data_IF_661159275212
#
_entry.id   IF_661159275212
#
_cell.length_a   1.000
_cell.length_b   1.000
_cell.length_c   1.000
_cell.angle_alpha   90.00
_cell.angle_beta   90.00
_cell.angle_gamma   90.00
#
_symmetry.space_group_name_H-M   'P 1'
#
loop_
_entity.id
_entity.type
_entity.pdbx_description
1 polymer ?
#
# COMPACT_ATOMS: atom_id res chain seq x y z
N UNK A 1 32.73 -4.95 -24.46
CA UNK A 1 31.87 -5.95 -25.52
C UNK A 1 31.47 -5.17 -26.63
N UNK A 2 31.70 -6.27 -28.10
CA UNK A 2 31.73 -5.64 -28.94
C UNK A 2 29.58 -5.94 -29.12
N UNK A 3 29.33 -4.87 -29.79
CA UNK A 3 27.65 -4.98 -30.48
C UNK A 3 27.77 -5.93 -31.55
N UNK A 4 26.97 -5.90 -31.88
CA UNK A 4 26.17 -6.62 -33.34
C UNK A 4 26.67 -5.56 -34.74
N UNK A 5 26.66 -4.42 -34.42
CA UNK A 5 27.29 -3.51 -35.26
C UNK A 5 29.02 -3.40 -35.18
N UNK A 6 29.94 -3.35 -34.09
CA UNK A 6 30.95 -3.72 -34.12
C UNK A 6 31.71 -5.24 -34.44
N UNK A 7 30.81 -6.07 -34.66
CA UNK A 7 30.68 -7.40 -35.30
C UNK A 7 31.18 -7.11 -36.45
N UNK A 8 29.74 -6.47 -37.62
CA UNK A 8 30.05 -6.29 -38.68
C UNK A 8 31.01 -5.28 -39.34
N UNK A 9 31.40 -4.31 -38.12
CA UNK A 9 32.23 -3.51 -38.85
C UNK A 9 33.52 -4.07 -38.61
N UNK A 10 34.12 -4.93 -38.09
CA UNK A 10 35.53 -6.12 -37.89
C UNK A 10 35.19 -7.00 -38.85
N UNK A 11 34.31 -7.72 -39.47
CA UNK A 11 34.29 -8.65 -40.50
C UNK A 11 34.39 -8.10 -41.47
N UNK A 12 33.66 -7.10 -41.87
CA UNK A 12 33.83 -5.82 -43.35
C UNK A 12 35.28 -5.19 -43.18
N UNK A 13 35.76 -4.98 -41.97
CA UNK A 13 37.39 -4.51 -41.85
C UNK A 13 38.23 -6.13 -42.68
N UNK A 14 38.18 -6.80 -41.76
CA UNK A 14 38.83 -8.52 -41.92
C UNK A 14 38.54 -8.44 -43.86
N UNK A 15 37.39 -8.80 -44.02
CA UNK A 15 37.28 -8.73 -45.29
C UNK A 15 38.22 -8.22 -46.22
N UNK A 16 38.12 -7.04 -46.42
CA UNK A 16 38.54 -5.83 -46.62
C UNK A 16 40.09 -5.80 -47.17
N UNK A 17 40.53 -6.12 -45.61
CA UNK A 17 41.90 -6.41 -45.61
C UNK A 17 42.51 -7.72 -46.27
N UNK A 18 41.68 -8.82 -46.40
CA UNK A 18 42.04 -9.93 -47.33
C UNK A 18 41.81 -9.92 -48.41
N UNK A 19 40.86 -9.16 -48.91
CA UNK A 19 40.68 -9.06 -50.60
C UNK A 19 42.07 -7.84 -50.94
N UNK A 20 42.28 -7.12 -50.25
CA UNK A 20 43.38 -5.83 -50.79
C UNK A 20 44.71 -6.73 -50.23
N UNK A 21 45.07 -7.54 -49.53
CA UNK A 21 46.29 -8.77 -49.98
C UNK A 21 46.10 -9.78 -50.88
N UNK A 22 45.22 -9.92 -50.69
CA UNK A 22 45.03 -11.16 -51.92
C UNK A 22 45.04 -10.32 -53.54
N UNK A 23 44.04 -9.67 -53.57
CA UNK A 23 44.57 -8.93 -55.17
C UNK A 23 45.01 -7.30 -55.57
N UNK A 24 46.16 -7.35 -54.17
CA UNK A 24 46.98 -6.22 -54.58
C UNK A 24 45.97 -4.55 -54.20
N UNK A 25 44.78 -4.41 -54.24
CA UNK A 25 44.14 -3.24 -54.16
C UNK A 25 44.23 -1.91 -53.91
N UNK A 26 45.49 -1.33 -54.06
CA UNK A 26 46.05 -0.17 -52.86
C UNK A 26 44.16 0.61 -52.36
N UNK A 27 43.22 0.56 -53.41
CA UNK A 27 42.27 1.64 -52.86
C UNK A 27 41.58 0.60 -52.46
N UNK A 28 41.50 -0.29 -51.77
CA UNK A 28 40.63 -0.71 -50.93
C UNK A 28 41.30 -0.61 -49.26
N UNK A 29 42.51 0.10 -49.24
CA UNK A 29 43.29 0.59 -48.08
C UNK A 29 42.40 1.96 -47.36
N UNK A 30 41.69 2.84 -48.45
CA UNK A 30 40.59 3.66 -48.40
C UNK A 30 39.30 3.12 -47.69
N UNK A 31 39.11 2.19 -47.31
CA UNK A 31 38.10 1.49 -46.34
C UNK A 31 38.37 0.57 -45.10
N UNK A 32 39.40 0.37 -45.09
CA UNK A 32 39.89 -0.62 -44.05
C UNK A 32 40.29 0.71 -43.17
N UNK A 33 41.08 1.41 -43.86
CA UNK A 33 42.17 2.78 -43.22
C UNK A 33 41.31 3.70 -42.11
N UNK A 34 39.70 4.39 -42.32
CA UNK A 34 38.44 4.75 -41.57
C UNK A 34 37.92 3.41 -40.49
N UNK A 35 37.74 2.25 -40.93
CA UNK A 35 36.81 1.38 -40.12
C UNK A 35 38.45 0.83 -38.97
N UNK A 36 39.82 0.99 -39.15
CA UNK A 36 40.09 0.74 -38.21
C UNK A 36 40.61 1.73 -37.10
N UNK A 37 40.27 3.27 -38.20
CA UNK A 37 40.47 4.23 -36.69
C UNK A 37 38.99 4.26 -36.01
N UNK A 38 38.10 3.95 -36.40
CA UNK A 38 36.88 4.15 -35.61
C UNK A 38 36.85 2.94 -34.89
N UNK A 39 37.54 1.43 -35.06
CA UNK A 39 37.45 0.82 -34.52
C UNK A 39 38.49 1.17 -33.02
N UNK A 40 39.73 1.76 -33.56
CA UNK A 40 40.48 1.95 -32.45
C UNK A 40 40.14 3.39 -31.61
N UNK A 41 39.24 4.39 -32.09
CA UNK A 41 38.80 6.00 -31.06
C UNK A 41 37.85 5.30 -30.61
N UNK A 42 36.80 4.09 -30.94
CA UNK A 42 35.97 3.70 -30.03
C UNK A 42 36.02 2.75 -29.29
N UNK A 43 37.12 2.20 -29.38
CA UNK A 43 37.86 1.64 -27.84
C UNK A 43 38.61 2.19 -26.90
N UNK A 44 39.44 3.59 -27.42
CA UNK A 44 39.96 4.11 -26.39
C UNK A 44 38.82 4.97 -25.95
N UNK A 45 37.75 5.14 -26.69
CA UNK A 45 36.89 6.17 -25.83
C UNK A 45 36.17 5.14 -24.51
N UNK A 46 35.87 4.42 -25.29
CA UNK A 46 35.01 3.34 -23.57
C UNK A 46 36.29 2.44 -22.65
N UNK A 47 37.12 2.54 -23.36
CA UNK A 47 38.14 2.31 -22.32
C UNK A 47 38.49 3.23 -21.32
N UNK A 48 38.59 4.53 -21.45
CA UNK A 48 38.41 6.07 -20.45
C UNK A 48 37.42 5.79 -19.52
N UNK A 49 36.42 5.43 -20.26
CA UNK A 49 34.72 5.16 -19.52
C UNK A 49 35.10 4.87 -17.96
N UNK A 50 35.24 5.70 -17.14
CA UNK A 50 35.19 5.31 -15.81
C UNK A 50 34.33 4.45 -14.59
N UNK A 51 34.17 3.81 -13.84
CA UNK A 51 32.92 3.46 -13.48
C UNK A 51 32.35 4.87 -12.51
N UNK A 52 30.88 5.20 -13.05
CA UNK A 52 30.58 6.11 -12.23
C UNK A 52 30.33 6.15 -10.73
N UNK A 53 30.35 7.08 -10.01
CA UNK A 53 29.61 6.88 -8.80
C UNK A 53 28.20 6.85 -8.52
N UNK A 54 27.19 6.57 -7.87
CA UNK A 54 26.08 6.36 -8.09
C UNK A 54 25.41 6.78 -6.47
N UNK A 55 24.99 8.17 -6.47
CA UNK A 55 23.79 8.53 -5.38
C UNK A 55 22.16 8.11 -5.77
N UNK A 56 21.45 7.48 -4.69
CA UNK A 56 20.00 7.08 -4.86
C UNK A 56 19.52 7.34 -4.30
N UNK A 57 18.59 8.42 -4.27
CA UNK A 57 17.57 9.48 -3.84
C UNK A 57 15.94 8.64 -3.61
N UNK A 58 15.87 8.06 -3.04
CA UNK A 58 14.26 7.45 -2.80
C UNK A 58 13.88 7.79 -1.43
N UNK A 59 12.02 8.47 -1.64
CA UNK A 59 11.60 8.44 -0.11
C UNK A 59 11.23 6.81 0.51
N UNK A 60 11.47 7.12 1.75
CA UNK A 60 11.57 6.30 2.96
C UNK A 60 10.33 5.61 2.78
N UNK A 61 8.87 6.37 2.50
CA UNK A 61 7.53 5.66 2.65
C UNK A 61 6.69 6.35 1.53
N UNK A 62 5.50 5.64 1.34
CA UNK A 62 4.52 6.56 0.60
C UNK A 62 3.18 5.22 0.55
N UNK A 63 1.87 5.85 -0.06
CA UNK A 63 1.03 5.19 -0.23
C UNK A 63 0.40 4.63 -1.41
N UNK A 64 -0.09 3.01 -1.51
CA UNK A 64 -0.33 2.63 -2.27
C UNK A 64 -1.17 3.46 -3.46
N UNK A 65 -0.95 3.47 -4.73
CA UNK A 65 -1.60 4.68 -6.20
C UNK A 65 -0.69 5.67 -5.80
N UNK A 66 0.23 5.94 -4.93
CA UNK A 66 0.72 7.46 -5.13
C UNK A 66 1.74 7.42 -5.91
N UNK A 67 2.08 8.25 -6.83
CA UNK A 67 3.30 8.47 -7.77
C UNK A 67 4.63 8.88 -7.09
N UNK A 68 5.70 8.40 -6.81
CA UNK A 68 6.89 8.90 -6.19
C UNK A 68 7.97 9.05 -7.07
N UNK A 69 8.82 10.49 -7.14
CA UNK A 69 10.31 10.40 -8.13
C UNK A 69 11.37 9.74 -7.31
N UNK A 70 11.88 8.83 -7.98
CA UNK A 70 12.88 8.26 -7.52
C UNK A 70 14.58 9.23 -8.45
N UNK A 71 15.11 9.44 -7.64
CA UNK A 71 16.55 10.10 -8.29
C UNK A 71 17.78 9.76 -8.19
N UNK A 72 18.03 9.57 -9.47
CA UNK A 72 19.63 8.32 -9.88
C UNK A 72 20.84 10.00 -9.80
N UNK A 73 21.48 10.24 -8.78
CA UNK A 73 22.70 11.11 -9.35
C UNK A 73 23.82 10.39 -10.04
N UNK A 74 24.82 10.55 -10.79
CA UNK A 74 25.86 10.29 -11.47
C UNK A 74 27.09 11.08 -11.22
N UNK A 75 27.82 11.05 -10.76
CA UNK A 75 29.53 11.52 -10.37
C UNK A 75 30.13 11.00 -11.78
N UNK A 76 30.91 11.36 -12.37
CA UNK A 76 32.19 10.58 -13.54
C UNK A 76 33.09 11.52 -13.64
N UNK A 77 34.12 11.29 -13.57
CA UNK A 77 35.45 11.78 -14.06
C UNK A 77 35.53 12.55 -15.48
N UNK A 78 34.76 11.91 -16.23
CA UNK A 78 34.70 11.59 -17.61
C UNK A 78 33.43 11.68 -18.27
N UNK A 79 32.44 12.75 -18.41
CA UNK A 79 30.91 12.68 -18.68
C UNK A 79 30.94 11.66 -20.34
N UNK A 80 29.91 10.81 -20.14
CA UNK A 80 29.46 10.05 -21.55
C UNK A 80 28.22 9.68 -21.34
N UNK A 81 28.19 9.32 -22.79
CA UNK A 81 26.03 8.96 -23.07
C UNK A 81 26.02 7.37 -22.55
N UNK A 82 25.28 7.94 -21.78
CA UNK A 82 24.63 5.95 -21.62
C UNK A 82 23.31 6.23 -21.22
N UNK A 83 22.78 4.82 -21.18
CA UNK A 83 21.13 4.46 -20.80
C UNK A 83 21.57 3.53 -19.54
N UNK A 84 20.38 4.30 -18.77
CA UNK A 84 19.92 3.98 -17.59
C UNK A 84 18.83 2.67 -17.46
N UNK A 85 19.40 1.85 -16.33
CA UNK A 85 17.50 0.86 -16.62
C UNK A 85 18.16 0.47 -15.21
N UNK A 86 16.76 0.95 -14.60
CA UNK A 86 16.68 0.60 -13.19
C UNK A 86 15.53 -0.41 -12.86
N UNK A 87 16.40 -1.33 -12.50
CA UNK A 87 15.43 -3.04 -11.88
C UNK A 87 14.57 -2.39 -10.67
N UNK A 88 13.06 -2.81 -10.53
CA UNK A 88 12.13 -2.42 -9.32
C UNK A 88 11.59 -3.77 -9.27
N UNK A 89 11.16 -3.71 -8.12
CA UNK A 89 9.73 -5.00 -7.51
C UNK A 89 8.70 -5.09 -8.41
N UNK A 90 7.77 -6.70 -8.28
CA UNK A 90 6.55 -6.75 -9.12
C UNK A 90 5.59 -5.50 -8.26
N UNK A 91 5.59 -5.19 -7.61
CA UNK A 91 4.86 -3.79 -7.09
C UNK A 91 5.01 -2.31 -7.11
N UNK A 92 6.30 -2.16 -7.66
CA UNK A 92 6.56 -0.82 -8.54
C UNK A 92 6.47 -0.69 -9.67
N UNK A 93 5.76 0.25 -10.54
CA UNK A 93 5.40 0.48 -12.07
C UNK A 93 5.83 1.66 -12.27
N UNK A 94 6.69 1.96 -13.75
CA UNK A 94 7.30 3.06 -14.07
C UNK A 94 6.63 2.21 -16.22
N UNK A 95 7.08 3.59 -16.93
CA UNK A 95 6.05 3.69 -18.27
C UNK A 95 7.15 3.77 -18.52
N UNK A 96 8.42 4.39 -18.10
CA UNK A 96 10.12 5.25 -19.21
C UNK A 96 10.73 4.24 -19.79
N UNK A 97 11.07 2.84 -19.14
CA UNK A 97 11.47 1.96 -19.66
C UNK A 97 13.20 2.44 -19.67
N UNK A 98 14.15 2.36 -20.59
CA UNK A 98 15.49 2.76 -20.53
C UNK A 98 15.48 4.00 -20.54
N UNK A 99 15.96 4.93 -19.67
CA UNK A 99 16.82 6.42 -20.35
C UNK A 99 17.96 6.61 -20.64
N UNK A 100 17.70 7.10 -21.96
CA UNK A 100 19.00 7.50 -21.87
C UNK A 100 19.94 9.35 -21.84
N UNK A 101 20.67 9.21 -21.28
CA UNK A 101 21.51 10.24 -20.59
C UNK A 101 23.10 10.78 -20.32
N UNK A 102 23.44 11.59 -20.32
CA UNK A 102 24.80 12.12 -19.79
C UNK A 102 24.88 11.36 -18.45
N UNK A 103 26.08 10.62 -18.11
CA UNK A 103 26.18 10.05 -17.20
C UNK A 103 27.57 11.03 -16.52
N UNK A 104 27.48 11.77 -15.74
CA UNK A 104 27.98 12.29 -14.77
C UNK A 104 28.34 14.01 -15.20
N UNK A 105 26.76 14.03 -15.53
CA UNK A 105 27.06 15.69 -15.72
C UNK A 105 25.02 15.95 -15.39
N UNK A 106 24.18 14.90 -15.51
CA UNK A 106 22.89 14.99 -15.29
C UNK A 106 21.94 13.92 -14.31
N UNK A 107 21.24 14.47 -13.32
CA UNK A 107 20.21 13.44 -12.54
C UNK A 107 19.74 12.81 -13.70
N UNK A 108 18.96 11.69 -13.44
CA UNK A 108 17.79 10.80 -13.77
C UNK A 108 16.54 10.79 -12.56
N UNK A 109 15.55 11.13 -13.45
CA UNK A 109 14.51 10.80 -12.29
C UNK A 109 13.20 9.64 -13.12
N UNK A 110 13.12 9.05 -12.62
CA UNK A 110 11.98 7.58 -13.15
C UNK A 110 10.90 8.21 -12.00
N UNK A 111 9.49 8.57 -12.18
CA UNK A 111 8.52 8.66 -11.97
C UNK A 111 7.51 6.81 -11.48
N UNK A 112 7.97 6.63 -10.50
CA UNK A 112 7.59 5.46 -10.57
C UNK A 112 5.97 5.54 -9.36
N UNK A 113 5.01 4.55 -9.80
CA UNK A 113 3.57 4.20 -9.57
C UNK A 113 3.49 3.16 -7.98
N UNK A 114 2.95 3.52 -6.73
CA UNK A 114 3.21 1.96 -5.83
C UNK A 114 2.12 1.29 -6.05
N UNK A 115 2.22 0.59 -6.73
CA UNK A 115 1.21 -0.97 -7.13
C UNK A 115 0.64 -1.48 -6.19
N UNK A 116 1.78 -2.15 -4.99
CA UNK A 116 1.60 -2.91 -4.12
C UNK A 116 2.11 -2.52 -2.25
N UNK A 117 1.12 -2.71 -1.72
CA UNK A 117 1.36 -2.43 -0.06
C UNK A 117 2.73 -3.24 -0.14
N UNK A 118 3.40 -2.52 1.27
CA UNK A 118 4.36 -3.96 2.22
C UNK A 118 5.93 -2.92 1.63
N UNK A 119 7.26 -3.71 1.86
CA UNK A 119 8.61 -3.58 1.57
C UNK A 119 8.44 -3.80 0.31
N UNK A 120 9.02 -2.43 -0.37
CA UNK A 120 9.63 -2.96 -2.34
C UNK A 120 10.90 -1.83 -2.15
N UNK A 121 11.42 -3.15 -3.03
CA UNK A 121 12.46 -2.81 -3.55
C UNK A 121 12.87 -2.31 -4.65
N UNK A 122 14.31 -1.08 -4.44
CA UNK A 122 14.60 -0.51 -5.48
C UNK A 122 15.96 -0.84 -5.71
N UNK A 123 16.26 -1.54 -7.68
CA UNK A 123 17.26 -1.52 -7.79
C UNK A 123 17.81 -3.30 -7.79
N UNK A 124 18.61 -3.44 -8.92
CA UNK A 124 20.12 -2.97 -9.44
C UNK A 124 19.85 -1.89 -9.90
N UNK A 125 20.74 -0.87 -10.61
CA UNK A 125 20.89 0.01 -11.35
C UNK A 125 22.03 -0.20 -12.24
N UNK A 126 21.31 -0.54 -13.82
CA UNK A 126 22.59 -0.75 -14.81
C UNK A 126 22.40 0.27 -15.65
N UNK A 127 23.56 0.80 -16.20
CA UNK A 127 24.32 2.44 -16.94
C UNK A 127 25.05 0.91 -18.05
N UNK A 128 24.63 1.21 -19.16
CA UNK A 128 25.09 0.91 -20.42
C UNK A 128 25.66 2.02 -21.00
N UNK A 129 26.78 1.93 -21.24
CA UNK A 129 27.71 2.96 -22.52
C UNK A 129 28.04 2.75 -23.40
N UNK A 130 27.84 3.32 -24.25
CA UNK A 130 28.45 2.77 -26.27
C UNK A 130 29.40 3.79 -26.29
N UNK A 131 30.22 3.69 -27.07
CA UNK A 131 30.81 4.59 -27.99
C UNK A 131 30.38 5.33 -29.00
N UNK A 132 30.19 6.41 -29.43
CA UNK A 132 30.41 7.39 -30.47
C UNK A 132 29.70 6.53 -31.84
N UNK A 133 30.28 5.79 -31.96
CA UNK A 133 29.88 4.79 -33.35
C UNK A 133 28.94 3.51 -33.03
N UNK A 134 28.83 3.31 -31.86
CA UNK A 134 27.85 2.04 -31.31
C UNK A 134 28.64 0.62 -31.78
N UNK A 135 29.94 0.91 -31.76
CA UNK A 135 30.40 -0.67 -31.84
C UNK A 135 31.09 -1.15 -30.58
N UNK A 136 31.09 -0.69 -29.53
CA UNK A 136 31.20 -1.05 -28.33
C UNK A 136 30.55 -0.73 -27.19
N UNK A 137 29.79 -2.01 -25.97
CA UNK A 137 29.55 -1.28 -25.24
C UNK A 137 30.46 -1.59 -23.94
N UNK A 138 29.64 -1.00 -22.84
CA UNK A 138 30.33 -1.53 -21.66
C UNK A 138 28.92 -1.24 -20.59
N UNK A 139 29.01 -1.98 -19.89
CA UNK A 139 27.56 -2.09 -18.73
C UNK A 139 28.77 -1.98 -17.20
N UNK A 140 27.88 -1.21 -16.58
CA UNK A 140 28.13 -1.18 -14.70
C UNK A 140 26.91 -1.37 -14.69
N UNK A 141 27.05 -1.92 -13.42
CA UNK A 141 26.09 -2.67 -12.47
C UNK A 141 26.19 -2.09 -11.00
N UNK A 142 25.16 -1.25 -10.69
CA UNK A 142 25.29 -1.15 -9.01
C UNK A 142 24.14 -1.80 -8.40
N UNK A 143 24.65 -2.08 -7.38
CA UNK A 143 23.85 -3.02 -6.73
C UNK A 143 22.95 -2.44 -5.72
N UNK A 144 22.16 -1.28 -5.81
CA UNK A 144 21.38 -0.61 -5.10
C UNK A 144 20.78 -1.46 -4.45
N UNK A 145 20.10 -1.30 -3.11
CA UNK A 145 18.99 -2.26 -2.30
C UNK A 145 18.56 -1.15 -0.81
N UNK A 146 18.07 -0.02 -2.05
CA UNK A 146 17.62 1.01 -1.30
C UNK A 146 15.76 0.12 -1.25
N UNK A 147 15.02 0.91 -0.39
CA UNK A 147 13.81 0.01 -0.19
C UNK A 147 12.46 1.40 0.44
N UNK A 148 11.46 1.07 0.09
CA UNK A 148 10.40 2.39 0.13
C UNK A 148 9.25 1.16 0.76
N UNK A 149 8.79 1.37 2.03
CA UNK A 149 7.26 0.85 2.68
C UNK A 149 5.98 1.81 1.80
N UNK A 150 5.43 0.91 1.34
CA UNK A 150 4.06 1.34 0.91
C UNK A 150 3.36 1.09 1.44
N UNK A 151 2.64 1.88 2.11
CA UNK A 151 1.35 1.90 3.18
C UNK A 151 -0.04 1.30 2.13
N UNK A 152 -0.77 0.82 2.82
CA UNK A 152 -2.14 0.93 2.32
C UNK A 152 -3.07 1.86 1.88
N UNK A 153 -3.60 2.02 0.90
CA UNK A 153 -4.43 3.25 0.55
C UNK A 153 -5.33 3.83 1.34
N UNK A 154 -5.30 4.56 1.96
CA UNK A 154 -6.66 5.39 2.80
C UNK A 154 -7.89 6.17 1.71
N UNK A 155 -8.51 5.55 2.03
CA UNK A 155 -9.99 6.14 1.22
C UNK A 155 -10.47 7.11 2.05
N UNK A 156 -11.08 8.51 2.18
CA UNK A 156 -11.68 9.29 2.40
C UNK A 156 -13.03 8.79 3.41
N UNK A 157 -12.81 8.72 4.28
CA UNK A 157 -14.35 8.10 5.14
C UNK A 157 -14.57 9.68 5.88
N UNK A 158 -16.15 9.72 6.42
CA UNK A 158 -16.35 10.62 7.10
C UNK A 158 -16.05 10.10 8.62
N UNK A 159 -15.05 10.86 9.54
CA UNK A 159 -14.74 10.79 10.32
C UNK A 159 -15.67 10.81 11.55
N UNK A 160 -16.65 12.08 11.52
CA UNK A 160 -17.93 12.49 12.29
C UNK A 160 -18.72 11.47 12.30
N UNK A 161 -19.28 10.45 11.32
CA UNK A 161 -20.20 9.37 10.57
C UNK A 161 -19.46 8.23 11.59
N UNK A 162 -18.58 8.00 11.44
CA UNK A 162 -17.61 7.03 11.96
C UNK A 162 -17.63 6.92 13.50
N UNK A 163 -17.27 7.86 14.42
CA UNK A 163 -17.17 8.17 15.91
C UNK A 163 -18.73 7.80 16.22
N UNK A 164 -19.81 8.58 15.48
CA UNK A 164 -21.30 8.26 15.60
C UNK A 164 -21.85 6.79 15.76
N UNK A 165 -21.44 6.49 14.64
CA UNK A 165 -21.88 4.89 14.37
C UNK A 165 -21.05 4.07 15.77
N UNK A 166 -19.73 4.77 16.36
CA UNK A 166 -19.09 3.99 17.02
C UNK A 166 -19.57 3.88 18.24
N UNK A 167 -20.20 4.67 18.85
CA UNK A 167 -21.07 5.44 19.72
C UNK A 167 -22.54 4.16 19.81
N UNK A 168 -22.75 4.35 18.92
CA UNK A 168 -24.41 3.94 18.40
C UNK A 168 -24.44 2.69 19.02
N UNK A 169 -22.95 2.23 18.12
CA UNK A 169 -23.39 0.65 18.47
C UNK A 169 -22.67 0.06 20.01
N UNK A 170 -21.68 0.78 20.54
CA UNK A 170 -21.82 0.47 21.53
C UNK A 170 -22.71 0.76 22.56
N UNK A 171 -23.26 1.51 22.70
CA UNK A 171 -24.70 1.63 23.65
C UNK A 171 -25.23 0.81 23.01
N UNK A 172 -25.62 -0.25 22.34
CA UNK A 172 -26.44 -0.93 21.53
C UNK A 172 -25.62 -2.28 21.71
N UNK A 173 -24.63 -2.36 22.12
CA UNK A 173 -24.19 -3.94 22.36
C UNK A 173 -24.61 -3.73 24.81
N UNK A 174 -23.87 -2.12 24.36
CA UNK A 174 -23.81 -2.42 26.35
C UNK A 174 -25.45 -3.20 27.03
N UNK A 175 -26.49 -2.27 25.85
CA UNK A 175 -28.14 -2.58 26.11
C UNK A 175 -28.63 -4.50 26.29
N UNK A 176 -26.80 -5.44 25.31
CA UNK A 176 -27.00 -6.75 25.35
C UNK A 176 -26.38 -7.53 26.09
N UNK A 177 -25.21 -7.15 26.75
CA UNK A 177 -24.21 -7.58 27.52
C UNK A 177 -24.87 -7.44 29.06
N UNK A 178 -25.32 -6.53 29.28
CA UNK A 178 -25.96 -6.39 31.13
C UNK A 178 -26.93 -6.00 30.96
N UNK A 179 -27.86 -6.79 32.10
CA UNK A 179 -29.31 -6.19 32.48
C UNK A 179 -29.37 -6.80 33.41
N UNK A 180 -29.38 -5.90 35.17
CA UNK A 180 -29.82 -5.57 36.14
C UNK A 180 -31.04 -5.32 36.06
N UNK A 181 -31.88 -5.98 36.89
CA UNK A 181 -33.25 -5.17 37.62
C UNK A 181 -33.07 -4.62 38.70
N UNK A 182 -33.49 -3.46 38.12
CA UNK A 182 -33.71 -2.40 39.28
C UNK A 182 -35.26 -2.16 39.53
N UNK A 183 -35.27 -1.31 40.60
CA UNK A 183 -36.86 -1.06 41.20
C UNK A 183 -36.81 0.57 40.43
N UNK A 184 -37.75 0.33 39.93
CA UNK A 184 -38.36 1.89 39.14
C UNK A 184 -38.29 3.04 39.68
N UNK A 185 -37.58 3.95 39.69
CA UNK A 185 -37.78 5.54 39.92
C UNK A 185 -38.24 6.71 39.52
N UNK A 186 -39.26 6.97 40.01
CA UNK A 186 -39.61 8.43 39.52
C UNK A 186 -38.65 9.08 38.63
N UNK A 187 -39.06 9.19 37.36
CA UNK A 187 -37.79 9.99 36.59
C UNK A 187 -37.34 8.99 35.65
N UNK A 188 -37.15 7.38 35.62
CA UNK A 188 -37.12 6.85 34.99
C UNK A 188 -37.46 6.61 33.29
N UNK A 189 -36.97 6.28 32.45
CA UNK A 189 -37.41 6.29 30.71
C UNK A 189 -38.67 4.82 31.07
N UNK A 190 -40.06 5.26 30.47
CA UNK A 190 -40.76 3.72 30.45
C UNK A 190 -40.39 2.63 29.19
N UNK A 191 -39.50 3.41 28.38
CA UNK A 191 -39.20 2.29 27.11
C UNK A 191 -38.07 1.05 27.83
N UNK A 192 -37.75 1.92 29.33
CA UNK A 192 -36.65 0.99 29.78
C UNK A 192 -37.23 -0.22 30.53
N UNK A 193 -38.28 0.25 31.46
CA UNK A 193 -39.03 -0.96 31.46
C UNK A 193 -39.42 -2.65 31.23
N UNK A 194 -39.13 -3.42 32.25
CA UNK A 194 -39.23 -5.01 31.56
C UNK A 194 -40.12 -5.56 32.15
N UNK A 195 -41.43 -5.56 31.10
CA UNK A 195 -42.94 -5.58 31.47
C UNK A 195 -42.98 -7.46 32.17
N UNK A 196 -42.48 -7.93 31.56
CA UNK A 196 -42.18 -9.52 31.71
C UNK A 196 -41.79 -9.65 33.19
N UNK A 197 -41.01 -8.67 33.66
CA UNK A 197 -40.76 -9.02 35.06
C UNK A 197 -41.48 -8.25 36.20
N UNK A 198 -42.25 -7.34 35.72
CA UNK A 198 -42.73 -6.39 36.46
C UNK A 198 -44.26 -6.70 36.27
N UNK A 199 -45.03 -7.74 35.38
CA UNK A 199 -46.22 -8.25 35.85
C UNK A 199 -46.37 -9.17 36.91
N UNK A 200 -45.08 -9.78 36.88
CA UNK A 200 -45.25 -10.90 38.14
C UNK A 200 -45.18 -10.40 39.38
N UNK A 201 -45.01 -9.11 39.60
CA UNK A 201 -44.77 -8.60 41.28
C UNK A 201 -46.07 -7.96 41.33
N UNK A 202 -45.81 -7.38 42.72
CA UNK A 202 -46.91 -6.31 43.31
C UNK A 202 -47.52 -5.20 42.23
N UNK A 203 -48.87 -5.13 42.87
CA UNK A 203 -49.26 -3.85 41.86
C UNK A 203 -48.33 -2.58 42.49
N UNK A 204 -47.36 -1.54 41.64
CA UNK A 204 -46.87 -0.78 41.60
C UNK A 204 -45.02 -0.87 41.64
N UNK A 205 -44.78 -2.27 41.75
CA UNK A 205 -43.29 -2.49 41.71
C UNK A 205 -43.33 -2.96 40.32
N UNK A 206 -42.70 -1.93 39.60
CA UNK A 206 -41.93 -2.17 37.80
C UNK A 206 -40.54 -1.94 38.17
N UNK A 207 -39.96 -2.85 37.46
CA UNK A 207 -38.54 -3.08 37.39
C UNK A 207 -37.94 -2.54 35.81
N UNK A 208 -37.32 -1.98 36.03
CA UNK A 208 -36.61 -1.51 34.89
C UNK A 208 -35.09 -1.99 34.70
N UNK A 209 -34.78 -2.34 33.36
CA UNK A 209 -33.09 -2.11 32.89
C UNK A 209 -32.30 -1.37 33.64
N UNK A 210 -31.57 -1.55 34.19
CA UNK A 210 -30.30 -0.64 34.62
C UNK A 210 -28.94 -1.41 33.54
N UNK A 211 -28.55 -0.51 32.60
CA UNK A 211 -27.30 -1.08 31.76
C UNK A 211 -26.13 -0.37 33.00
N UNK A 212 -24.97 -0.86 32.75
CA UNK A 212 -23.77 -0.28 33.40
C UNK A 212 -23.25 0.28 32.18
N UNK A 213 -23.29 1.59 32.23
CA UNK A 213 -22.29 2.78 31.08
C UNK A 213 -20.80 2.28 31.29
N UNK A 214 -20.26 1.54 31.13
CA UNK A 214 -18.85 0.91 31.11
C UNK A 214 -17.99 2.62 30.03
N UNK A 215 -18.42 3.71 31.00
CA UNK A 215 -17.42 4.82 30.59
C UNK A 215 -16.33 4.65 30.11
N UNK A 216 -16.01 3.73 29.06
CA UNK A 216 -14.68 3.48 28.45
C UNK A 216 -14.20 3.95 27.44
N UNK A 217 -14.91 4.77 26.82
CA UNK A 217 -15.15 5.48 25.10
C UNK A 217 -14.02 6.72 25.30
N UNK A 218 -12.81 5.95 25.48
CA UNK A 218 -11.52 6.76 24.84
C UNK A 218 -10.71 5.78 23.69
N UNK A 219 -10.47 4.77 23.43
CA UNK A 219 -10.05 3.58 23.10
C UNK A 219 -10.89 2.62 22.16
N UNK A 220 -10.22 2.11 21.11
CA UNK A 220 -10.78 1.47 20.08
C UNK A 220 -10.02 0.13 19.69
N UNK A 221 -10.40 -1.35 19.65
CA UNK A 221 -9.68 -1.87 18.95
C UNK A 221 -10.43 -2.51 18.20
N UNK A 222 -9.26 -2.56 16.29
CA UNK A 222 -10.00 -2.77 15.21
C UNK A 222 -9.05 -4.26 15.33
N UNK A 223 -9.76 -5.17 15.01
CA UNK A 223 -9.22 -6.28 14.45
C UNK A 223 -9.20 -6.65 13.22
N UNK A 224 -8.45 -6.91 12.10
CA UNK A 224 -8.24 -7.00 10.91
C UNK A 224 -7.72 -8.63 10.13
N UNK A 225 -8.39 -9.20 9.45
CA UNK A 225 -8.60 -10.53 9.20
C UNK A 225 -8.85 -10.85 8.03
N UNK A 226 -7.66 -10.97 6.98
CA UNK A 226 -8.31 -11.69 5.35
C UNK A 226 -7.92 -13.18 5.21
N UNK A 227 -8.69 -13.53 4.46
CA UNK A 227 -7.93 -14.56 3.60
C UNK A 227 -7.58 -14.19 2.27
N UNK A 228 -6.75 -15.23 1.32
CA UNK A 228 -6.03 -15.08 0.43
C UNK A 228 -6.73 -14.57 -0.86
N UNK A 229 -6.04 -13.36 -0.96
CA UNK A 229 -6.44 -12.53 -2.18
C UNK A 229 -7.59 -11.15 -1.52
N UNK A 230 -7.90 -11.34 -0.20
CA UNK A 230 -8.45 -9.90 -0.04
C UNK A 230 -7.78 -9.08 1.27
N UNK A 231 -6.38 -9.10 1.06
CA UNK A 231 -5.33 -8.98 2.27
C UNK A 231 -5.28 -7.14 2.46
N UNK A 232 -4.94 -6.56 1.07
CA UNK A 232 -5.39 -5.67 0.59
C UNK A 232 -6.23 -4.26 0.40
N UNK A 233 -7.79 -5.33 0.28
CA UNK A 233 -8.96 -4.51 0.46
C UNK A 233 -9.35 -4.56 2.13
N UNK A 234 -8.78 -5.21 2.94
CA UNK A 234 -8.58 -5.15 4.79
C UNK A 234 -7.99 -4.53 4.55
N UNK A 235 -6.88 -4.07 4.61
CA UNK A 235 -5.74 -3.42 5.02
C UNK A 235 -5.96 -2.01 4.27
N UNK A 236 -6.46 -2.02 3.18
CA UNK A 236 -7.22 -0.47 3.23
C UNK A 236 -8.34 0.29 3.84
N UNK A 237 -9.20 -0.94 3.77
CA UNK A 237 -10.36 -0.57 4.91
C UNK A 237 -9.95 -0.23 6.00
N UNK A 238 -8.99 -1.27 6.96
CA UNK A 238 -8.58 -0.48 8.43
C UNK A 238 -7.64 0.44 8.49
N UNK A 239 -6.77 0.48 7.54
CA UNK A 239 -6.38 2.24 7.46
C UNK A 239 -7.04 3.21 7.60
N UNK A 240 -8.49 3.20 6.73
CA UNK A 240 -9.32 4.11 6.45
C UNK A 240 -9.71 4.67 7.63
N UNK A 241 -10.45 3.22 8.23
CA UNK A 241 -11.54 3.40 9.62
C UNK A 241 -10.10 3.65 10.22
N UNK A 242 -9.32 3.22 10.88
CA UNK A 242 -8.62 3.68 11.69
C UNK A 242 -7.91 4.93 11.80
N UNK A 243 -7.39 5.82 11.00
CA UNK A 243 -7.10 7.15 10.14
C UNK A 243 -8.27 8.00 10.30
N UNK A 244 -9.36 7.83 10.05
CA UNK A 244 -11.08 8.41 10.71
C UNK A 244 -11.15 9.08 12.04
N UNK A 245 -10.70 7.26 12.98
CA UNK A 245 -11.18 7.98 14.57
C UNK A 245 -9.87 8.38 14.63
N UNK A 246 -8.47 8.23 14.50
CA UNK A 246 -7.64 8.97 15.07
C UNK A 246 -8.01 10.55 14.93
N UNK A 247 -8.35 10.75 13.41
CA UNK A 247 -8.75 12.40 13.37
C UNK A 247 -9.60 12.80 13.93
N UNK A 248 -10.91 12.15 14.54
CA UNK A 248 -11.53 12.24 15.31
C UNK A 248 -11.28 12.11 16.52
N UNK A 249 -10.22 11.57 17.10
CA UNK A 249 -9.16 12.41 18.42
C UNK A 249 -9.84 10.56 19.34
N UNK A 250 -10.22 9.43 18.04
CA UNK A 250 -10.12 8.39 19.44
C UNK A 250 -8.85 7.41 19.38
N UNK A 251 -8.46 7.20 20.41
CA UNK A 251 -7.14 6.20 20.51
C UNK A 251 -7.45 5.03 19.66
N UNK A 252 -6.57 4.16 18.56
CA UNK A 252 -7.16 3.82 18.41
C UNK A 252 -5.69 2.34 18.03
N UNK A 253 -6.16 1.12 18.55
CA UNK A 253 -5.30 0.13 18.33
C UNK A 253 -6.39 -0.87 17.25
N UNK A 254 -5.12 -1.36 16.52
CA UNK A 254 -4.98 -2.08 15.55
C UNK A 254 -4.63 -3.44 15.77
N UNK A 255 -5.10 -4.72 15.67
CA UNK A 255 -4.27 -5.79 15.55
C UNK A 255 -4.61 -7.07 14.54
N UNK A 256 -3.87 -7.53 13.86
CA UNK A 256 -3.25 -8.32 12.72
C UNK A 256 -3.03 -9.72 13.07
N UNK A 257 -3.31 -10.67 12.35
CA UNK A 257 -2.28 -12.09 12.40
C UNK A 257 -0.67 -11.93 12.92
N UNK A 258 -0.18 -10.85 12.22
CA UNK A 258 1.17 -10.59 12.74
C UNK A 258 1.70 -9.96 13.77
N UNK A 259 0.70 -9.14 14.66
CA UNK A 259 1.37 -8.32 15.66
C UNK A 259 -0.03 -7.69 16.02
N UNK A 260 0.29 -6.85 16.75
CA UNK A 260 -0.68 -5.97 17.60
C UNK A 260 0.16 -4.76 17.88
N UNK A 261 -0.82 -3.09 17.37
CA UNK A 261 -0.56 -2.14 18.45
C UNK A 261 -1.59 -1.67 18.98
N UNK A 262 -0.93 -1.53 20.39
CA UNK A 262 -1.96 -1.10 21.34
C UNK A 262 -2.79 0.05 20.99
N UNK A 263 -4.00 0.12 21.70
CA UNK A 263 -4.59 2.14 21.28
C UNK A 263 -3.80 3.04 21.87
N UNK A 264 -3.40 4.13 21.39
CA UNK A 264 -2.72 5.33 22.10
C UNK A 264 -3.41 6.45 21.31
N UNK A 265 -3.40 7.56 21.35
CA UNK A 265 -3.89 9.03 21.06
C UNK A 265 -2.12 9.73 20.49
N UNK A 266 -1.37 9.49 20.43
CA UNK A 266 -0.01 10.03 20.17
C UNK A 266 -0.15 10.52 18.39
N UNK A 267 0.75 11.71 18.52
CA UNK A 267 0.73 11.74 16.64
C UNK A 267 1.33 10.81 16.18
N UNK A 268 2.32 9.76 16.46
CA UNK A 268 3.10 8.47 15.70
C UNK A 268 1.78 7.21 15.75
N UNK A 269 1.16 7.32 15.83
CA UNK A 269 0.02 5.69 16.40
C UNK A 269 -0.43 5.70 14.91
N UNK A 270 -0.68 6.83 13.77
CA UNK A 270 -0.88 6.53 12.69
C UNK A 270 -0.33 6.01 12.30
N UNK A 271 1.74 6.21 12.35
CA UNK A 271 2.72 5.18 11.16
C UNK A 271 2.58 4.55 11.59
N UNK A 272 2.65 3.74 13.09
CA UNK A 272 2.74 2.79 13.41
C UNK A 272 1.66 1.99 12.72
N UNK A 273 0.42 2.33 13.13
CA UNK A 273 -0.47 1.31 12.60
C UNK A 273 -0.33 0.92 10.93
N UNK A 274 -0.46 2.03 10.29
CA UNK A 274 -0.07 1.39 8.93
C UNK A 274 1.62 1.20 8.49
N UNK A 275 2.18 1.43 9.02
CA UNK A 275 3.41 0.08 9.02
C UNK A 275 2.60 -1.18 9.07
N UNK A 276 2.14 -1.70 10.32
CA UNK A 276 1.40 -2.40 10.67
C UNK A 276 0.73 -3.55 9.21
N UNK A 277 -0.05 -2.61 9.09
CA UNK A 277 -0.94 -3.03 7.94
C UNK A 277 -0.26 -2.89 6.18
N UNK A 278 0.85 -2.76 6.18
CA UNK A 278 1.87 -2.56 5.29
C UNK A 278 2.55 -3.98 4.96
N UNK A 279 2.55 -4.87 6.30
CA UNK A 279 3.08 -6.17 6.24
C UNK A 279 2.33 -7.49 6.59
N UNK A 280 0.51 -6.44 7.01
CA UNK A 280 -0.74 -7.60 7.03
C UNK A 280 -0.24 -8.72 6.02
N UNK A 281 -0.55 -10.11 6.31
CA UNK A 281 -0.77 -11.02 5.45
C UNK A 281 -1.92 -11.51 5.54
N UNK A 282 -2.04 -13.02 5.10
CA UNK A 282 -3.30 -13.62 5.15
C UNK A 282 -3.81 -14.69 6.21
N UNK A 283 -4.85 -14.34 7.31
CA UNK A 283 -4.62 -14.91 8.50
C UNK A 283 -5.65 -14.70 9.06
N UNK A 284 -5.81 -15.05 10.51
CA UNK A 284 -6.50 -15.09 11.40
C UNK A 284 -5.94 -14.64 12.82
N UNK A 285 -6.60 -13.93 13.39
CA UNK A 285 -6.47 -13.27 14.64
C UNK A 285 -6.93 -14.87 16.08
N UNK A 286 -5.82 -14.69 16.81
CA UNK A 286 -6.32 -15.69 17.86
C UNK A 286 -7.75 -15.21 18.40
N UNK A 287 -8.69 -16.00 19.01
CA UNK A 287 -9.85 -15.95 19.66
C UNK A 287 -9.86 -15.17 20.89
N UNK A 288 -8.86 -14.78 21.75
CA UNK A 288 -8.07 -14.01 22.93
C UNK A 288 -8.26 -12.38 22.38
N UNK A 289 -7.32 -12.15 21.26
CA UNK A 289 -7.59 -11.07 20.45
C UNK A 289 -8.42 -10.26 20.16
N UNK A 290 -9.65 -11.63 19.20
CA UNK A 290 -10.13 -11.10 18.58
C UNK A 290 -11.64 -10.99 19.54
N UNK A 291 -11.75 -11.79 20.41
CA UNK A 291 -13.05 -11.34 21.96
C UNK A 291 -12.49 -9.47 22.40
N UNK A 292 -11.50 -8.99 22.11
CA UNK A 292 -11.37 -7.58 22.61
C UNK A 292 -11.46 -6.39 21.32
N UNK A 293 -11.99 -7.47 20.26
CA UNK A 293 -12.63 -6.24 19.14
C UNK A 293 -13.59 -4.93 19.11
N UNK A 294 -13.68 -4.46 19.09
CA UNK A 294 -14.85 -3.08 19.05
C UNK A 294 -15.04 -3.36 17.95
N UNK A 295 -14.43 -3.38 16.55
CA UNK A 295 -14.37 -3.24 15.35
C UNK A 295 -13.64 -4.58 14.74
N UNK A 296 -14.72 -5.44 13.64
CA UNK A 296 -13.91 -6.35 12.99
C UNK A 296 -13.90 -6.23 11.65
N UNK A 297 -12.95 -6.35 11.16
CA UNK A 297 -13.08 -6.34 9.49
C UNK A 297 -12.21 -7.03 8.63
N UNK A 298 -13.09 -7.58 7.74
CA UNK A 298 -12.54 -9.30 7.10
C UNK A 298 -12.92 -8.86 6.09
N UNK A 299 -12.21 -9.75 5.06
CA UNK A 299 -12.00 -10.32 3.65
C UNK A 299 -12.63 -11.60 3.54
N UNK A 300 -13.98 -11.55 3.13
CA UNK A 300 -14.31 -12.99 2.83
C UNK A 300 -14.08 -12.98 1.43
N UNK A 301 -13.70 -14.70 1.00
CA UNK A 301 -13.13 -14.93 -0.17
C UNK A 301 -14.71 -14.91 -1.64
N UNK A 302 -15.82 -14.91 -0.87
CA UNK A 302 -17.19 -15.11 -1.67
C UNK A 302 -17.53 -13.41 -2.10
N UNK A 303 -16.87 -12.50 -1.55
CA UNK A 303 -17.22 -11.07 -1.40
C UNK A 303 -16.40 -10.30 -2.06
N UNK A 304 -16.46 -9.06 -3.15
CA UNK A 304 -15.31 -8.46 -3.52
C UNK A 304 -15.06 -7.35 -2.77
N UNK A 305 -15.94 -6.75 -1.37
CA UNK A 305 -15.41 -6.00 -0.43
C UNK A 305 -15.04 -6.45 0.93
N UNK A 306 -14.28 -5.79 1.84
CA UNK A 306 -13.95 -5.67 2.86
C UNK A 306 -15.71 -5.65 3.57
N UNK A 307 -15.65 -6.75 4.73
CA UNK A 307 -16.73 -6.43 5.41
C UNK A 307 -16.21 -5.87 7.05
N UNK A 308 -17.21 -5.19 7.32
CA UNK A 308 -17.15 -4.46 8.90
C UNK A 308 -18.13 -5.29 9.50
N UNK A 309 -17.70 -5.80 10.92
CA UNK A 309 -18.77 -5.91 12.00
C UNK A 309 -18.63 -5.46 12.83
N UNK A 310 -19.17 -4.45 13.25
CA UNK A 310 -19.90 -3.38 14.29
C UNK A 310 -20.88 -3.86 15.27
N UNK A 311 -20.64 -4.10 16.38
CA UNK A 311 -21.89 -4.11 17.64
C UNK A 311 -22.78 -5.69 17.34
N UNK A 312 -22.22 -5.95 16.44
CA UNK A 312 -22.98 -7.50 15.97
C UNK A 312 -23.76 -7.28 14.76
N UNK A 313 -23.56 -6.24 13.87
CA UNK A 313 -24.09 -5.56 12.26
C UNK A 313 -23.26 -5.85 11.63
N UNK A 314 -23.31 -6.02 10.50
CA UNK A 314 -22.52 -6.95 9.70
C UNK A 314 -22.25 -5.65 8.52
N UNK A 315 -21.76 -5.01 7.71
CA UNK A 315 -22.15 -4.15 6.19
C UNK A 315 -20.80 -4.16 5.85
N UNK A 316 -20.83 -3.67 4.24
CA UNK A 316 -19.51 -3.25 3.65
C UNK A 316 -18.59 -2.16 3.91
N UNK A 317 -17.32 -2.23 3.18
CA UNK A 317 -16.56 -0.58 3.67
C UNK A 317 -17.36 0.16 2.88
N UNK A 318 -17.47 -0.15 1.78
CA UNK A 318 -18.53 0.78 0.49
C UNK A 318 -19.91 1.63 0.86
N UNK A 319 -20.69 0.94 1.80
CA UNK A 319 -21.59 1.44 2.22
C UNK A 319 -21.24 2.05 3.47
N UNK A 320 -20.38 1.57 4.19
CA UNK A 320 -19.43 2.33 5.48
C UNK A 320 -19.19 3.70 5.04
N UNK A 321 -18.40 4.09 4.13
CA UNK A 321 -17.85 5.41 3.04
C UNK A 321 -18.21 6.12 2.23
N UNK A 322 -19.58 5.37 1.67
CA UNK A 322 -20.65 6.37 1.08
C UNK A 322 -21.48 6.77 1.91
N UNK A 323 -21.83 6.07 2.73
CA UNK A 323 -23.38 6.22 4.01
C UNK A 323 -22.69 6.91 5.09
N UNK A 324 -22.56 8.06 5.59
CA UNK A 324 -22.60 8.80 6.83
C UNK A 324 -23.99 8.62 7.03
N UNK A 325 -24.77 8.03 8.05
CA UNK A 325 -25.96 7.97 8.51
C UNK A 325 -27.32 7.78 7.54
N UNK A 326 -27.58 6.21 7.21
CA UNK A 326 -28.89 5.41 7.26
C UNK A 326 -29.07 4.87 8.50
N UNK A 327 -29.66 5.36 9.38
CA UNK A 327 -30.45 5.24 10.36
C UNK A 327 -31.63 4.09 9.61
N UNK A 328 -31.12 2.89 9.28
CA UNK A 328 -32.05 1.67 9.27
C UNK A 328 -33.30 1.42 10.90
N UNK A 329 -34.28 2.67 10.78
CA UNK A 329 -35.15 2.54 11.75
C UNK A 329 -35.60 0.85 11.98
N UNK A 330 -35.40 0.45 12.92
CA UNK A 330 -36.30 -1.03 13.45
C UNK A 330 -37.38 -1.52 12.96
N UNK A 331 -37.47 -2.32 11.55
CA UNK A 331 -38.82 -2.78 11.19
C UNK A 331 -39.92 -3.07 12.30
N UNK A 332 -41.09 -2.39 12.51
CA UNK A 332 -41.95 -2.29 13.40
C UNK A 332 -43.06 -3.26 12.67
N UNK A 333 -42.64 -4.98 13.39
CA UNK A 333 -44.06 -5.92 12.85
C UNK A 333 -45.13 -4.74 13.03
N UNK A 334 -46.07 -4.39 12.05
CA UNK A 334 -47.52 -4.45 11.91
C UNK A 334 -48.31 -5.60 11.77
N UNK A 335 -49.08 -6.08 13.31
CA UNK A 335 -49.99 -7.27 13.54
C UNK A 335 -50.88 -6.19 13.67
N UNK A 336 -52.48 -6.55 12.79
CA UNK A 336 -53.64 -5.96 13.36
C UNK A 336 -54.08 -6.44 11.79
N UNK A 337 -55.16 -7.04 10.97
CA UNK A 337 -56.32 -7.70 12.28
C UNK A 337 -57.37 -6.44 11.81
N UNK A 338 -58.59 -6.94 10.31
CA UNK A 338 -59.11 -5.84 10.38
C UNK A 338 -60.35 -6.66 9.12
N UNK A 339 -61.34 -7.57 9.27
CA UNK A 339 -62.60 -7.76 8.73
C UNK A 339 -63.09 -6.62 7.44
N UNK A 340 -63.46 -7.33 6.12
CA UNK A 340 -64.90 -7.19 5.85
C UNK A 340 -64.76 -7.35 4.26
N UNK A 341 -65.65 -8.68 3.79
CA UNK A 341 -66.81 -8.48 2.95
C UNK A 341 -67.13 -10.55 2.63
#
# INVERSE_FOLDING_TARGET
MLTRRGGAFVAVGIAGFALAWSFGARSLNAVVGPILVALLVGYIQLKRTSHPQLDVSVPSVGSREDEVTITLDFSAPDPFAGTVELELDDGLEYDDGPVKSSIGETTVEFDVRLAKRGEQSIGPVRIVGKDVFGLFKRTFTHQVRETILVFPRIRPVDGDATVRALQDAHVNAARREFEQLREYQTGDPLRDVHWKSSAKRPVGEMLVRQFEAQAESERIEIVAEANAGRVDTVADATASIASALLDGGVAVGVTTPEGRVAPDGATEQRTKILTLLAHMESGRVHDRERARADVLVRGPTDREHAEIQWGGDTMSFDEFASGGARTTAPHTARADGGETR
#
